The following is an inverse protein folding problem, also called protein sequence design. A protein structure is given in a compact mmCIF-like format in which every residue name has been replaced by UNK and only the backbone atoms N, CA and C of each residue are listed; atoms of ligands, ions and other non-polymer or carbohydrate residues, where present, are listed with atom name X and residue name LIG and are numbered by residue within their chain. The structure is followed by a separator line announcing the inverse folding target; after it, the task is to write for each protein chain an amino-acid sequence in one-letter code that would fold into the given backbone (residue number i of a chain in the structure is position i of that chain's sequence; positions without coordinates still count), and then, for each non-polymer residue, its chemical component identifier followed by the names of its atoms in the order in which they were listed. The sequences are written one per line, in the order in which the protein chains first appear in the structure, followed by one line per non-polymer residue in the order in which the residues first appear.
data_IF_700027298035
#
_entry.id   IF_700027298035
#
_cell.length_a   1.000
_cell.length_b   1.000
_cell.length_c   1.000
_cell.angle_alpha   90.00
_cell.angle_beta   90.00
_cell.angle_gamma   90.00
#
_symmetry.space_group_name_H-M   'P 1'
#
loop_
_entity.id
_entity.type
_entity.pdbx_description
1 polymer ?
#
# COMPACT_ATOMS: atom_id res chain seq x y z
N UNK A 1 6.88 -8.90 -18.30
CA UNK A 1 6.54 -8.44 -16.99
C UNK A 1 6.96 -9.01 -15.58
N UNK A 2 7.83 -8.59 -15.07
CA UNK A 2 8.41 -8.75 -13.54
C UNK A 2 6.96 -8.35 -12.79
N UNK A 3 6.80 -9.41 -11.76
CA UNK A 3 6.23 -9.26 -10.68
C UNK A 3 6.71 -8.82 -9.73
N UNK A 4 6.09 -7.93 -8.43
CA UNK A 4 6.46 -7.59 -7.35
C UNK A 4 5.51 -7.77 -6.51
N UNK A 5 5.46 -9.06 -5.08
CA UNK A 5 5.03 -8.82 -4.67
C UNK A 5 4.98 -7.91 -3.18
N UNK A 6 4.03 -6.82 -3.15
CA UNK A 6 4.64 -5.99 -2.17
C UNK A 6 3.93 -6.41 -0.92
N UNK A 7 5.29 -6.27 -0.05
CA UNK A 7 4.98 -6.16 1.68
C UNK A 7 4.36 -5.14 2.46
N UNK A 8 4.21 -5.32 3.84
CA UNK A 8 3.65 -4.06 4.60
C UNK A 8 4.69 -3.35 4.70
N UNK A 9 6.31 -3.34 4.56
CA UNK A 9 7.31 -2.71 5.10
C UNK A 9 7.77 -1.91 3.67
N UNK A 10 7.12 -2.31 2.12
CA UNK A 10 7.12 -1.46 0.94
C UNK A 10 6.65 -0.37 1.44
N UNK A 11 5.11 -0.40 1.69
CA UNK A 11 4.36 0.39 1.96
C UNK A 11 4.38 1.35 3.17
N UNK A 12 4.95 0.89 3.84
CA UNK A 12 5.23 1.54 5.65
C UNK A 12 6.75 2.96 4.87
N UNK A 13 7.90 1.76 4.29
CA UNK A 13 8.82 2.81 3.82
C UNK A 13 8.29 4.14 2.93
N UNK A 14 7.04 3.84 1.84
CA UNK A 14 7.01 4.63 1.13
C UNK A 14 5.72 6.03 1.60
N UNK A 15 4.86 5.62 2.46
CA UNK A 15 4.06 6.32 3.24
C UNK A 15 5.00 7.29 4.33
N UNK A 16 5.57 6.55 5.10
CA UNK A 16 6.06 7.33 6.56
C UNK A 16 7.59 8.08 6.25
N UNK A 17 7.81 7.78 5.33
CA UNK A 17 9.34 8.73 4.35
C UNK A 17 10.34 8.54 5.82
N UNK A 18 10.35 7.86 6.50
CA UNK A 18 11.89 7.81 7.68
C UNK A 18 12.72 7.71 7.17
N UNK A 19 12.79 6.61 6.11
CA UNK A 19 14.54 6.20 5.42
C UNK A 19 14.10 6.48 4.03
N UNK A 20 14.81 7.73 3.95
CA UNK A 20 15.25 7.94 2.24
C UNK A 20 15.72 7.75 1.30
N UNK A 21 16.12 6.59 1.31
CA UNK A 21 16.68 5.43 0.76
C UNK A 21 15.81 4.38 0.54
N UNK A 22 15.35 4.28 1.08
CA UNK A 22 14.11 2.64 1.25
C UNK A 22 12.65 3.07 0.64
N UNK A 23 12.12 4.81 0.84
CA UNK A 23 11.47 5.71 0.21
C UNK A 23 11.57 5.53 -1.12
N UNK A 24 12.91 5.94 -1.56
CA UNK A 24 12.75 6.08 -3.09
C UNK A 24 13.61 4.99 -3.78
N UNK A 25 13.68 3.53 -3.28
CA UNK A 25 13.73 2.43 -3.81
C UNK A 25 11.98 2.41 -4.06
N UNK A 26 11.26 2.08 -3.32
CA UNK A 26 9.43 1.98 -2.86
C UNK A 26 9.10 3.12 -4.60
N UNK A 27 9.63 4.23 -4.28
CA UNK A 27 8.88 5.49 -5.07
C UNK A 27 9.22 4.63 -6.72
N UNK A 28 10.22 4.18 -6.80
CA UNK A 28 10.65 3.59 -8.15
C UNK A 28 10.19 2.84 -8.40
N UNK A 29 10.06 1.81 -7.73
CA UNK A 29 8.92 0.35 -7.97
C UNK A 29 7.74 1.18 -8.72
N UNK A 30 7.17 1.57 -7.49
CA UNK A 30 5.68 2.16 -8.08
C UNK A 30 5.52 2.74 -9.18
N UNK A 31 6.76 3.74 -9.88
CA UNK A 31 6.88 4.46 -10.90
C UNK A 31 6.96 3.28 -11.93
N UNK A 32 7.43 2.42 -11.69
CA UNK A 32 7.80 1.37 -12.80
C UNK A 32 5.99 0.34 -13.22
N UNK A 33 5.48 0.87 -11.70
CA UNK A 33 4.25 -0.12 -11.89
C UNK A 33 3.27 0.76 -12.90
N UNK A 34 3.25 1.98 -12.60
CA UNK A 34 2.40 3.35 -12.92
C UNK A 34 2.65 3.09 -14.96
N UNK A 35 3.85 3.39 -14.99
CA UNK A 35 4.28 2.98 -16.61
C UNK A 35 4.11 1.54 -17.07
N UNK A 36 3.32 0.90 -16.29
CA UNK A 36 3.44 -1.02 -16.56
C UNK A 36 4.54 -1.40 -16.87
N UNK A 37 5.39 -1.27 -16.35
CA UNK A 37 6.72 -2.09 -16.42
C UNK A 37 6.99 -3.26 -15.34
N UNK A 38 6.40 -3.08 -14.19
CA UNK A 38 6.28 -3.71 -13.40
C UNK A 38 4.84 -4.12 -13.03
N UNK A 39 4.25 -5.28 -12.77
CA UNK A 39 3.26 -5.96 -12.01
C UNK A 39 3.52 -5.76 -10.41
N UNK A 40 3.01 -5.04 -9.81
CA UNK A 40 2.74 -4.61 -8.14
C UNK A 40 1.56 -5.83 -7.51
N UNK A 41 2.02 -6.63 -6.74
CA UNK A 41 1.05 -7.22 -6.94
C UNK A 41 0.63 -7.45 -4.82
N UNK A 42 -0.74 -6.56 -4.28
CA UNK A 42 -1.42 -6.75 -3.00
C UNK A 42 -1.91 -7.98 -2.57
N UNK A 43 -1.74 -8.97 -2.04
CA UNK A 43 -2.27 -9.95 -1.17
C UNK A 43 -3.25 -9.47 -0.01
N UNK A 44 -4.49 -10.30 0.36
CA UNK A 44 -5.47 -9.83 0.86
C UNK A 44 -4.77 -9.21 2.29
N UNK A 45 -3.55 -10.13 2.61
CA UNK A 45 -3.49 -9.77 4.14
C UNK A 45 -2.85 -8.71 4.46
N UNK A 46 -2.06 -8.22 3.21
CA UNK A 46 -1.59 -6.81 3.33
C UNK A 46 -1.97 -5.90 4.31
N UNK A 47 -3.51 -5.59 3.71
CA UNK A 47 -4.65 -4.49 3.77
C UNK A 47 -5.10 -4.49 5.71
N UNK A 48 -5.25 -5.58 6.42
CA UNK A 48 -5.68 -5.63 7.47
C UNK A 48 -4.01 -5.18 8.35
N UNK A 49 -3.08 -5.95 8.50
CA UNK A 49 -1.71 -5.75 9.08
C UNK A 49 -1.10 -4.27 8.60
N UNK A 50 -1.36 -3.72 7.40
CA UNK A 50 -0.68 -2.00 7.24
C UNK A 50 -1.78 -1.54 7.73
N UNK A 51 -3.02 -1.70 8.34
CA UNK A 51 -4.03 -0.93 9.05
C UNK A 51 -3.59 -1.06 10.37
N UNK A 52 -3.25 -2.47 10.99
CA UNK A 52 -2.87 -3.08 12.62
C UNK A 52 -1.52 -1.79 12.72
N UNK A 53 -0.78 -1.76 11.79
CA UNK A 53 0.95 -1.28 12.08
C UNK A 53 0.09 -0.01 11.84
N UNK A 54 0.01 0.64 11.07
CA UNK A 54 -0.25 2.55 11.52
C UNK A 54 -1.13 2.84 12.33
N UNK A 55 -1.88 2.15 12.80
CA UNK A 55 -2.64 2.31 13.75
C UNK A 55 -2.33 2.08 15.32
N UNK A 56 -1.84 0.77 15.21
CA UNK A 56 -1.25 0.24 16.65
C UNK A 56 0.59 0.59 16.87
N UNK A 57 1.11 1.12 15.91
CA UNK A 57 2.58 0.90 16.06
C UNK A 57 3.05 2.25 16.09
N UNK A 58 2.33 3.04 14.68
CA UNK A 58 2.95 4.26 14.86
C UNK A 58 1.74 5.37 14.87
N UNK A 59 0.65 4.65 15.83
CA UNK A 59 -0.24 5.70 16.48
C UNK A 59 -1.14 6.98 16.03
N UNK A 60 -1.03 6.69 14.24
CA UNK A 60 -1.90 7.28 13.27
C UNK A 60 -3.47 7.03 13.83
N UNK A 61 -4.27 8.13 13.68
CA UNK A 61 -5.31 8.37 13.82
C UNK A 61 -6.28 7.41 13.12
N UNK A 62 -7.17 7.31 13.54
CA UNK A 62 -8.71 6.29 12.67
C UNK A 62 -8.98 6.73 11.01
N UNK A 63 -9.16 8.08 11.25
CA UNK A 63 -9.33 8.89 10.16
C UNK A 63 -8.16 8.76 8.92
N UNK A 64 -6.93 9.15 9.99
CA UNK A 64 -5.38 9.16 8.64
C UNK A 64 -4.92 7.50 8.68
N UNK A 65 -5.31 6.70 9.44
CA UNK A 65 -4.82 5.47 9.08
C UNK A 65 -6.15 4.78 7.50
N UNK A 66 -7.14 5.20 7.80
CA UNK A 66 -8.26 5.19 6.27
C UNK A 66 -8.00 6.12 5.35
N UNK A 67 -7.87 6.62 5.17
CA UNK A 67 -6.77 7.75 4.11
C UNK A 67 -5.72 7.14 3.70
N UNK A 68 -4.67 6.58 4.59
CA UNK A 68 -3.16 5.94 3.49
C UNK A 68 -4.08 4.91 3.61
N UNK A 69 -4.87 4.11 3.42
CA UNK A 69 -5.31 2.66 3.29
C UNK A 69 -6.18 2.79 1.98
N UNK A 70 -7.31 3.83 1.89
CA UNK A 70 -7.76 3.78 0.90
C UNK A 70 -6.75 4.73 -0.20
N UNK A 71 -6.35 5.01 -0.22
CA UNK A 71 -5.21 5.49 -1.35
C UNK A 71 -4.28 4.85 -1.80
N UNK A 72 -3.98 3.90 -1.16
CA UNK A 72 -3.69 2.57 -1.88
C UNK A 72 -4.46 1.45 -3.09
N UNK A 73 -6.27 1.22 -2.20
CA UNK A 73 -7.18 0.72 -2.91
C UNK A 73 -7.34 1.43 -4.25
N UNK A 74 -7.55 2.79 -4.08
CA UNK A 74 -7.81 3.59 -5.14
C UNK A 74 -6.84 3.77 -6.05
N UNK A 75 -5.42 3.18 -6.07
CA UNK A 75 -4.74 2.98 -6.92
C UNK A 75 -4.50 2.06 -8.08
N UNK A 76 -5.11 2.63 -9.47
CA UNK A 76 -5.50 1.41 -10.48
C UNK A 76 -4.34 0.57 -10.89
N UNK A 77 -3.27 1.05 -10.81
CA UNK A 77 -1.75 0.22 -11.23
C UNK A 77 -1.40 -0.48 -10.63
N UNK A 78 -1.94 -0.87 -9.43
CA UNK A 78 -1.96 -2.19 -8.18
C UNK A 78 -2.29 -2.97 -8.18
N UNK A 79 -2.16 -4.61 -8.80
CA UNK A 79 -3.15 -5.58 -8.54
C UNK A 79 -3.70 -6.06 -7.10
N UNK A 80 -4.36 -5.49 -6.55
CA UNK A 80 -5.23 -5.99 -5.41
C UNK A 80 -5.94 -6.84 -5.04
N UNK A 81 -5.70 -7.94 -4.70
CA UNK A 81 -6.54 -9.00 -4.62
C UNK A 81 -8.21 -9.18 -3.58
N UNK A 82 -9.20 -8.81 -4.09
CA UNK A 82 -10.39 -8.69 -3.54
C UNK A 82 -10.29 -7.10 -3.09
N UNK A 83 -10.00 -6.68 -4.28
CA UNK A 83 -9.94 -5.09 -4.37
C UNK A 83 -11.51 -4.36 -3.84
N UNK A 84 -12.35 -5.32 -5.13
CA UNK A 84 -14.08 -4.84 -4.83
C UNK A 84 -14.61 -5.48 -2.74
N UNK A 85 -14.35 -6.20 -2.21
CA UNK A 85 -14.46 -6.93 -0.81
C UNK A 85 -13.87 -5.29 -0.20
N UNK A 86 -12.71 -5.02 -0.61
CA UNK A 86 -12.09 -3.87 0.30
C UNK A 86 -12.82 -2.37 0.38
N UNK A 87 -13.02 -2.42 -1.13
CA UNK A 87 -13.51 -0.80 -1.31
C UNK A 87 -15.22 -0.77 -0.74
N UNK A 88 -15.73 -1.85 -0.09
CA UNK A 88 -16.93 -1.75 0.52
C UNK A 88 -16.78 -1.74 1.84
N UNK A 89 -15.57 -2.69 2.49
CA UNK A 89 -15.36 -2.46 3.79
C UNK A 89 -14.76 -0.63 4.25
N UNK A 90 -14.21 -0.39 3.51
CA UNK A 90 -13.83 0.72 3.36
C UNK A 90 -14.68 2.09 3.42
N UNK A 91 -15.99 2.19 2.89
CA UNK A 91 -17.10 3.16 2.18
C UNK A 91 -18.26 2.72 3.71
N UNK A 92 -17.82 1.35 4.77
CA UNK A 92 -18.20 1.77 6.05
C UNK A 92 -17.52 2.54 7.16
#
# INVERSE_FOLDING_TARGET
MKKLYADTNTFLRFLLQDNVKQAEIAEKKFALAKEKKLRVIIISEIIPELTYVLSGVYKLSRVETAKQVANILKTPYFDIKHRDTWDKVMDL
#
